data_IF_046236967120
#
_entry.id   IF_046236967120
#
_cell.length_a   1.000
_cell.length_b   1.000
_cell.length_c   1.000
_cell.angle_alpha   90.00
_cell.angle_beta   90.00
_cell.angle_gamma   90.00
#
_symmetry.space_group_name_H-M   'P 1'
#
loop_
_entity.id
_entity.type
_entity.pdbx_description
1 polymer ?
#
# COMPACT_ATOMS: atom_id res chain seq x y z
N UNK A 1 8.31 8.83 -10.25
CA UNK A 1 9.70 8.25 -9.76
C UNK A 1 9.28 7.06 -9.33
N UNK A 2 8.51 7.32 -7.74
CA UNK A 2 8.10 6.31 -6.71
C UNK A 2 7.38 5.07 -7.18
N UNK A 3 6.77 5.00 -8.57
CA UNK A 3 6.40 3.34 -9.08
C UNK A 3 7.48 2.59 -9.37
N UNK A 4 7.90 3.12 -9.88
CA UNK A 4 9.68 2.01 -10.19
C UNK A 4 10.23 1.40 -9.12
N UNK A 5 10.31 2.27 -7.85
CA UNK A 5 11.15 2.46 -6.84
C UNK A 5 10.32 1.26 -5.82
N UNK A 6 9.00 1.60 -5.91
CA UNK A 6 8.34 0.52 -5.36
C UNK A 6 8.40 -0.78 -5.86
N UNK A 7 8.10 -1.19 -7.16
CA UNK A 7 8.41 -2.26 -7.82
C UNK A 7 9.47 -2.93 -8.00
N UNK A 8 10.72 -2.46 -8.17
CA UNK A 8 12.03 -2.92 -7.41
C UNK A 8 12.11 -3.71 -6.22
N UNK A 9 11.69 -2.84 -4.86
CA UNK A 9 11.46 -3.64 -4.23
C UNK A 9 10.51 -3.97 -3.35
N UNK A 10 9.52 -4.52 -3.98
CA UNK A 10 7.97 -4.90 -3.77
C UNK A 10 8.54 -6.25 -2.81
N UNK A 11 9.14 -7.16 -2.97
CA UNK A 11 10.22 -8.87 -2.55
C UNK A 11 10.72 -8.50 -0.92
N UNK A 12 11.14 -6.96 -1.06
CA UNK A 12 12.04 -6.92 0.42
C UNK A 12 11.10 -7.03 1.68
N UNK A 13 11.85 -7.83 2.59
CA UNK A 13 11.15 -8.01 3.98
C UNK A 13 11.80 -6.70 4.48
N UNK A 14 11.31 -6.10 5.67
CA UNK A 14 11.95 -5.53 6.78
C UNK A 14 12.64 -5.81 7.98
N UNK A 15 13.06 -5.74 8.70
CA UNK A 15 13.45 -6.21 10.26
C UNK A 15 12.08 -5.72 10.88
N UNK A 16 12.18 -5.88 12.27
CA UNK A 16 11.39 -5.42 13.41
C UNK A 16 11.00 -3.94 13.51
N UNK A 17 12.35 -3.81 14.00
CA UNK A 17 12.64 -2.16 14.08
C UNK A 17 12.33 -1.34 13.21
N UNK A 18 12.63 -1.59 12.02
CA UNK A 18 12.01 -1.33 10.78
C UNK A 18 11.05 -0.78 10.37
N UNK A 19 10.19 -2.17 10.46
CA UNK A 19 8.80 -2.48 10.69
C UNK A 19 7.96 -0.71 11.63
N UNK A 20 8.47 -1.34 12.49
CA UNK A 20 8.24 -0.30 14.05
C UNK A 20 8.46 0.94 13.42
N UNK A 21 9.39 1.49 13.17
CA UNK A 21 10.00 2.82 12.69
C UNK A 21 9.18 3.24 11.39
N UNK A 22 8.72 2.57 10.38
CA UNK A 22 7.94 3.28 9.48
C UNK A 22 6.40 3.24 9.90
N UNK A 23 5.95 2.14 11.00
CA UNK A 23 4.53 2.42 11.60
C UNK A 23 4.46 3.61 12.18
N UNK A 24 5.21 3.92 12.63
CA UNK A 24 5.35 4.82 13.54
C UNK A 24 5.58 6.37 12.51
N UNK A 25 6.11 6.52 11.44
CA UNK A 25 6.46 7.51 10.66
C UNK A 25 4.99 7.87 9.64
N UNK A 26 4.71 6.52 9.46
CA UNK A 26 3.61 6.82 7.94
C UNK A 26 2.43 7.42 8.64
N UNK A 27 2.05 6.63 9.59
CA UNK A 27 0.75 5.91 10.45
C UNK A 27 0.65 6.96 11.32
N UNK A 28 1.62 8.24 11.98
CA UNK A 28 1.26 9.61 12.22
C UNK A 28 0.00 10.15 11.21
N UNK A 29 0.37 9.96 9.76
CA UNK A 29 -1.20 10.79 9.35
C UNK A 29 -2.31 9.62 9.28
N UNK A 30 -3.70 9.61 9.80
CA UNK A 30 -4.38 8.48 9.97
C UNK A 30 -5.11 8.26 9.02
N UNK A 31 -5.11 9.09 7.57
CA UNK A 31 -5.70 9.13 6.69
C UNK A 31 -4.58 7.39 5.86
N UNK A 32 -3.35 7.74 5.84
CA UNK A 32 -2.71 6.32 5.45
C UNK A 32 -3.28 5.18 5.62
N UNK A 33 -4.31 4.61 7.15
CA UNK A 33 -4.41 3.52 7.71
C UNK A 33 -5.88 3.04 6.47
N UNK A 34 -6.34 3.62 6.42
CA UNK A 34 -7.76 3.00 5.64
C UNK A 34 -7.16 2.76 4.18
N UNK A 35 -6.45 3.43 3.60
CA UNK A 35 -5.51 2.80 2.22
C UNK A 35 -4.97 2.18 2.16
N UNK A 36 -3.83 1.91 3.20
CA UNK A 36 -3.23 0.49 3.07
C UNK A 36 -4.04 -0.98 3.41
N UNK A 37 -5.44 -0.71 4.54
CA UNK A 37 -6.45 -1.58 4.69
C UNK A 37 -7.36 -1.76 3.20
N UNK A 38 -7.77 -0.71 2.94
CA UNK A 38 -7.89 -1.06 1.65
C UNK A 38 -7.21 -2.12 0.32
N UNK A 39 -6.39 -1.70 0.16
CA UNK A 39 -5.53 -2.49 -0.35
C UNK A 39 -5.43 -4.12 -0.22
N UNK A 40 -5.27 -3.76 1.24
CA UNK A 40 -4.85 -5.19 1.48
C UNK A 40 -6.21 -6.46 1.11
N UNK A 41 -7.50 -5.82 1.31
CA UNK A 41 -8.64 -6.76 1.36
C UNK A 41 -8.56 -7.32 0.00
N UNK A 42 -8.07 -6.25 -0.85
CA UNK A 42 -8.12 -6.67 -2.50
C UNK A 42 -7.10 -7.46 -2.69
N UNK A 43 -5.85 -7.28 -2.42
CA UNK A 43 -4.45 -7.83 -2.27
C UNK A 43 -3.89 -8.76 -0.92
N UNK A 44 -4.33 -9.93 -1.48
CA UNK A 44 -3.93 -11.56 -0.37
C UNK A 44 -2.46 -11.20 -1.04
N UNK A 45 -1.49 -11.16 -0.29
CA UNK A 45 0.03 -11.42 -0.30
C UNK A 45 0.21 -12.24 -1.67
N UNK A 46 0.88 -10.73 -2.72
CA UNK A 46 1.91 -11.45 -4.12
C UNK A 46 1.35 -12.88 -4.85
N UNK A 47 -0.15 -12.26 -5.06
CA UNK A 47 -0.90 -13.51 -6.27
C UNK A 47 -1.13 -13.17 -7.49
N UNK A 48 -0.25 -13.54 -8.45
CA UNK A 48 -0.20 -13.18 -9.66
C UNK A 48 -1.82 -13.30 -10.43
N UNK A 49 -2.57 -13.84 -10.03
CA UNK A 49 -3.88 -13.77 -10.13
C UNK A 49 -5.03 -12.85 -9.39
N UNK A 50 -4.69 -12.32 -8.58
CA UNK A 50 -4.83 -11.15 -7.75
C UNK A 50 -4.47 -9.72 -8.80
N UNK A 51 -5.78 -9.27 -8.33
CA UNK A 51 -5.86 -7.88 -9.63
C UNK A 51 -5.11 -7.23 -8.89
N UNK A 52 -5.39 -6.93 -7.35
CA UNK A 52 -5.06 -5.39 -6.63
C UNK A 52 -6.44 -4.66 -6.67
N UNK A 53 -6.33 -3.47 -6.48
CA UNK A 53 -7.44 -2.75 -6.76
C UNK A 53 -6.92 -1.24 -7.66
N UNK A 54 -8.14 -0.82 -8.52
CA UNK A 54 -7.55 0.05 -8.87
C UNK A 54 -7.59 1.46 -8.42
N UNK A 55 -7.06 2.57 -9.01
CA UNK A 55 -6.81 3.83 -8.64
C UNK A 55 -8.62 4.64 -7.96
N UNK A 56 -9.24 4.52 -9.38
CA UNK A 56 -10.47 5.16 -8.81
C UNK A 56 -11.03 4.19 -8.14
N UNK A 57 -11.28 2.49 -7.62
CA UNK A 57 -11.72 2.07 -6.51
C UNK A 57 -11.35 2.43 -5.51
N UNK A 58 -10.12 2.52 -5.35
CA UNK A 58 -9.42 2.85 -3.80
C UNK A 58 -10.23 4.31 -3.41
N UNK A 59 -9.81 5.18 -4.52
CA UNK A 59 -10.55 6.91 -4.11
C UNK A 59 -11.93 6.71 -3.91
N UNK A 60 -12.94 6.05 -4.64
CA UNK A 60 -14.21 5.71 -4.48
C UNK A 60 -14.52 5.36 -2.87
N UNK A 61 -13.48 4.26 -2.56
CA UNK A 61 -14.02 3.75 -1.13
C UNK A 61 -12.99 3.81 -0.14
N UNK A 62 -12.46 5.25 -0.44
CA UNK A 62 -11.74 5.67 0.60
C UNK A 62 -12.01 6.64 1.84
N UNK A 63 -13.23 7.28 0.87
CA UNK A 63 -13.79 8.21 1.30
C UNK A 63 -13.13 9.81 2.05
N UNK A 64 -12.12 9.83 1.30
CA UNK A 64 -10.96 10.94 1.30
C UNK A 64 -11.17 11.98 0.25
N UNK A 65 -11.12 13.09 0.30
CA UNK A 65 -10.74 14.43 -0.99
C UNK A 65 -9.93 13.98 -1.79
N UNK A 66 -9.78 14.27 -2.96
CA UNK A 66 -8.59 13.85 -4.16
C UNK A 66 -7.85 13.91 -3.49
N UNK A 67 -7.13 15.61 -3.40
CA UNK A 67 -6.44 16.04 -3.20
C UNK A 67 -5.68 15.21 -2.09
N UNK A 68 -6.22 14.60 -1.11
CA UNK A 68 -5.71 13.87 0.22
C UNK A 68 -5.42 12.24 -0.66
N UNK A 69 -6.23 12.24 -0.91
CA UNK A 69 -6.65 10.73 -1.84
C UNK A 69 -4.64 10.58 -2.75
N UNK A 70 -4.48 11.62 -3.50
CA UNK A 70 -3.50 11.60 -3.81
C UNK A 70 -2.28 11.84 -3.43
N UNK A 71 -2.64 12.46 -2.21
CA UNK A 71 -1.04 12.61 -1.11
C UNK A 71 -0.66 11.23 -0.30
N UNK A 72 -1.86 10.58 0.03
CA UNK A 72 -1.58 9.69 0.70
C UNK A 72 -1.09 8.92 -0.36
N UNK A 73 -1.51 8.04 -1.61
CA UNK A 73 -1.28 7.10 -2.24
C UNK A 73 0.25 7.24 -2.22
N UNK A 74 0.99 8.98 -3.34
CA UNK A 74 2.34 8.97 -2.98
C UNK A 74 3.30 8.76 -1.85
N UNK A 75 2.62 9.05 -0.58
CA UNK A 75 3.39 8.67 0.54
C UNK A 75 3.52 7.42 0.67
N UNK A 76 2.19 6.47 0.41
CA UNK A 76 2.39 4.82 0.56
C UNK A 76 3.41 4.01 -0.75
N UNK A 77 3.57 4.65 -1.65
CA UNK A 77 4.27 4.12 -2.96
C UNK A 77 5.94 5.06 -2.77
N UNK A 78 6.18 6.19 -2.03
CA UNK A 78 7.38 6.59 -1.57
C UNK A 78 7.78 5.47 -0.51
N UNK A 79 7.07 5.27 -0.01
CA UNK A 79 7.49 4.23 1.55
C UNK A 79 7.58 2.77 0.57
N UNK A 80 7.30 2.40 -0.37
CA UNK A 80 7.80 1.29 -0.89
C UNK A 80 6.43 -0.10 0.33
N UNK A 81 5.29 0.58 0.42
CA UNK A 81 4.61 -0.21 1.20
C UNK A 81 3.70 -0.44 0.52
N UNK A 82 3.43 -0.20 -0.66
CA UNK A 82 2.24 -0.89 -1.77
C UNK A 82 2.87 0.03 -3.54
N UNK A 83 2.54 -1.00 -4.05
CA UNK A 83 3.26 -0.93 -5.99
C UNK A 83 2.56 -0.96 -6.59
N UNK A 84 2.51 -0.76 -8.05
CA UNK A 84 1.80 -0.14 -9.12
C UNK A 84 2.23 -1.82 -10.26
N UNK A 85 0.70 -2.49 -10.55
CA UNK A 85 0.93 -3.71 -11.34
C UNK A 85 0.00 -2.90 -12.71
N UNK A 86 0.78 -3.65 -13.88
CA UNK A 86 -0.10 -2.86 -15.03
C UNK A 86 -0.46 -4.27 -15.48
N UNK A 87 -1.92 -4.46 -15.68
CA UNK A 87 -2.45 -5.75 -16.26
C UNK A 87 -3.21 -5.53 -17.57
N UNK A 88 -3.11 -6.61 -18.70
CA UNK A 88 -3.84 -6.91 -19.69
C UNK A 88 -3.21 -5.38 -21.09
N UNK A 89 -4.04 -5.45 -22.50
CA UNK A 89 -3.50 -4.82 -23.35
C UNK A 89 -4.30 -3.33 -23.01
N UNK A 90 -3.47 -2.55 -22.96
CA UNK A 90 -3.87 -1.45 -22.62
C UNK A 90 -3.39 -0.73 -21.34
N UNK A 91 -2.67 -2.01 -20.13
CA UNK A 91 -1.72 -1.04 -19.69
C UNK A 91 -2.63 -0.54 -17.94
N UNK A 92 -4.01 -1.04 -17.82
CA UNK A 92 -4.75 -0.71 -16.50
C UNK A 92 -3.92 -1.03 -15.42
N UNK A 93 -3.77 -0.03 -14.50
CA UNK A 93 -3.15 -0.19 -13.14
C UNK A 93 -4.01 -0.21 -12.18
N UNK A 94 -2.93 -1.44 -11.13
CA UNK A 94 -3.87 -1.92 -9.96
C UNK A 94 -2.50 -1.34 -8.87
N UNK A 95 -2.84 -1.40 -7.61
CA UNK A 95 -1.91 -1.31 -6.73
C UNK A 95 -2.48 -2.26 -5.50
N UNK A 96 -1.22 -2.59 -5.31
CA UNK A 96 -1.17 -4.10 -4.44
C UNK A 96 -0.24 -4.03 -3.06
N UNK A 97 0.03 -4.54 -2.02
CA UNK A 97 0.73 -4.55 -0.99
C UNK A 97 1.87 -5.14 -1.45
N UNK A 98 3.44 -4.24 -0.85
CA UNK A 98 4.71 -5.34 -0.98
C UNK A 98 4.72 -6.07 -0.16
N UNK A 99 5.52 -6.60 0.16
CA UNK A 99 6.06 -7.72 1.11
C UNK A 99 6.02 -6.61 2.91
N UNK A 100 6.81 -5.70 2.66
CA UNK A 100 6.93 -4.61 4.03
C UNK A 100 5.17 -3.98 3.80
N UNK A 101 4.51 -3.36 2.99
CA UNK A 101 3.48 -3.14 3.29
C UNK A 101 2.66 -4.40 4.21
N UNK A 102 3.07 -5.45 3.45
CA UNK A 102 2.30 -6.82 4.70
C UNK A 102 2.49 -6.83 6.08
N UNK A 103 4.37 -6.74 6.06
CA UNK A 103 5.12 -6.74 7.84
C UNK A 103 4.14 -5.71 8.35
N UNK A 104 4.17 -4.11 7.27
CA UNK A 104 3.60 -3.19 8.66
C UNK A 104 1.98 -3.15 9.04
N UNK A 105 1.01 -4.09 8.08
CA UNK A 105 0.18 -4.53 8.50
C UNK A 105 -0.34 -5.61 9.79
N UNK A 106 0.93 -6.53 9.66
CA UNK A 106 0.54 -7.55 10.57
C UNK A 106 0.95 -7.06 11.73
N UNK A 107 2.03 -6.01 12.13
CA UNK A 107 2.32 -5.62 13.50
C UNK A 107 1.38 -4.25 13.48
N UNK A 108 0.38 -3.90 12.56
CA UNK A 108 -0.45 -3.00 13.34
C UNK A 108 -1.28 -4.06 14.09
N UNK A 109 -2.15 -4.75 13.15
CA UNK A 109 -2.94 -6.14 14.07
C UNK A 109 -2.56 -6.31 15.21
N UNK A 110 -1.33 -7.01 15.64
CA UNK A 110 -0.71 -7.65 16.63
C UNK A 110 -0.47 -6.62 17.72
N UNK A 111 -0.34 -5.32 17.15
CA UNK A 111 -0.47 -4.08 18.20
C UNK A 111 -1.79 -3.22 18.66
N UNK A 112 -3.08 -3.83 17.93
CA UNK A 112 -4.54 -2.84 18.04
C UNK A 112 -4.09 -1.61 17.45
N UNK A 113 -3.24 -1.04 16.47
CA UNK A 113 -3.38 0.37 16.03
C UNK A 113 -4.44 0.54 15.18
N UNK A 114 -4.97 -0.90 14.17
CA UNK A 114 -6.53 -0.93 13.65
C UNK A 114 -7.11 -2.14 14.23
#
# INVERSE_FOLDING_TARGET
MNSLIADKYKNVNFSDEQVAMVTETILTNDETKPILILINKHSTLIDENNKGISRKDLWENSGLLQYTFETVLHILLGATLIYQVKKGRGGKVFYQLTYRGGQVLEYMLLNNLI
#
